data_IF_966282792710
#
_entry.id   IF_966282792710
#
_cell.length_a   1.000
_cell.length_b   1.000
_cell.length_c   1.000
_cell.angle_alpha   90.00
_cell.angle_beta   90.00
_cell.angle_gamma   90.00
#
_symmetry.space_group_name_H-M   'P 1'
#
loop_
_entity.id
_entity.type
_entity.pdbx_description
1 polymer ?
#
# COMPACT_ATOMS: atom_id res chain seq x y z
N UNK A 1 7.05 -4.52 -38.12
CA UNK A 1 6.21 -3.33 -38.58
C UNK A 1 6.93 -2.64 -37.82
N UNK A 2 6.65 -1.47 -38.76
CA UNK A 2 6.98 0.21 -37.85
C UNK A 2 6.17 0.29 -36.38
N UNK A 3 6.53 0.84 -35.18
CA UNK A 3 5.56 1.11 -34.36
C UNK A 3 4.25 2.42 -34.57
N UNK A 4 4.52 2.95 -35.67
CA UNK A 4 3.16 3.63 -36.62
C UNK A 4 2.40 3.14 -36.91
N UNK A 5 2.77 1.67 -37.73
CA UNK A 5 1.69 0.78 -38.54
C UNK A 5 0.71 -0.20 -37.32
N UNK A 6 1.41 0.11 -36.15
CA UNK A 6 1.20 -0.83 -35.11
C UNK A 6 0.68 0.19 -34.22
N UNK A 7 0.34 1.45 -34.21
CA UNK A 7 -0.30 2.00 -33.50
C UNK A 7 -1.63 2.12 -33.96
N UNK A 8 -1.38 3.18 -35.56
CA UNK A 8 -2.72 3.02 -36.89
C UNK A 8 -3.86 1.66 -36.78
N UNK A 9 -3.17 0.44 -36.74
CA UNK A 9 -4.11 -0.27 -36.60
C UNK A 9 -5.13 -0.99 -35.56
N UNK A 10 -4.03 -0.74 -34.42
CA UNK A 10 -4.96 -0.91 -33.63
C UNK A 10 -6.18 0.35 -32.76
N UNK A 11 -5.57 1.40 -33.08
CA UNK A 11 -6.29 2.39 -32.88
C UNK A 11 -7.67 3.03 -33.62
N UNK A 12 -6.97 2.35 -34.96
CA UNK A 12 -8.40 2.09 -36.06
C UNK A 12 -9.17 1.09 -35.73
N UNK A 13 -8.68 -0.18 -35.17
CA UNK A 13 -9.69 -1.61 -35.19
C UNK A 13 -10.24 -1.50 -34.22
N UNK A 14 -9.73 -0.31 -33.09
CA UNK A 14 -10.50 -0.19 -30.97
C UNK A 14 -11.95 0.85 -31.54
N UNK A 15 -11.30 2.02 -32.44
CA UNK A 15 -12.50 3.16 -32.82
C UNK A 15 -13.44 2.20 -33.86
N UNK A 16 -13.51 1.13 -34.52
CA UNK A 16 -14.31 0.71 -35.53
C UNK A 16 -15.05 -0.21 -34.49
N UNK A 17 -14.48 -1.02 -33.49
CA UNK A 17 -15.12 -1.87 -32.45
C UNK A 17 -16.25 -1.16 -31.62
N UNK A 18 -15.54 0.41 -31.26
CA UNK A 18 -16.10 1.26 -29.94
C UNK A 18 -17.35 1.31 -30.99
N UNK A 19 -17.52 1.70 -32.04
CA UNK A 19 -18.27 2.15 -32.96
C UNK A 19 -19.59 0.93 -33.18
N UNK A 20 -18.92 -0.14 -33.66
CA UNK A 20 -19.66 -1.04 -33.91
C UNK A 20 -20.32 -1.45 -32.28
N UNK A 21 -20.20 -1.76 -31.10
CA UNK A 21 -20.82 -1.41 -29.73
C UNK A 21 -21.98 -0.97 -29.67
N UNK A 22 -21.28 0.64 -29.86
CA UNK A 22 -22.48 2.10 -29.61
C UNK A 22 -23.45 1.62 -30.96
N UNK A 23 -23.34 0.97 -32.00
CA UNK A 23 -24.80 1.06 -33.11
C UNK A 23 -25.34 -0.32 -32.10
N UNK A 24 -24.97 -1.50 -31.62
CA UNK A 24 -25.61 -2.42 -31.57
C UNK A 24 -25.60 -2.56 -29.67
N UNK A 25 -25.94 -1.06 -29.72
CA UNK A 25 -25.57 -1.16 -27.96
C UNK A 25 -26.54 -1.40 -26.93
N UNK A 26 -27.82 -1.54 -27.57
CA UNK A 26 -28.52 -2.34 -26.96
C UNK A 26 -28.92 -3.58 -26.90
N UNK A 27 -28.74 -4.21 -27.77
CA UNK A 27 -28.47 -5.92 -28.29
C UNK A 27 -27.23 -6.16 -27.43
N UNK A 28 -26.25 -5.74 -27.16
CA UNK A 28 -25.12 -5.71 -26.66
C UNK A 28 -25.21 -5.80 -25.19
N UNK A 29 -26.10 -4.43 -24.34
CA UNK A 29 -26.37 -4.53 -23.28
C UNK A 29 -26.95 -5.51 -22.75
N UNK A 30 -28.16 -5.98 -23.77
CA UNK A 30 -29.04 -6.82 -22.92
C UNK A 30 -28.25 -8.65 -23.04
N UNK A 31 -27.34 -8.49 -23.93
CA UNK A 31 -26.94 -9.52 -24.12
C UNK A 31 -25.96 -9.68 -22.55
N UNK A 32 -25.06 -8.77 -22.48
CA UNK A 32 -24.12 -8.43 -21.23
C UNK A 32 -25.20 -9.01 -19.97
N UNK A 33 -26.67 -8.38 -19.78
CA UNK A 33 -27.35 -8.34 -18.90
C UNK A 33 -27.69 -9.66 -18.57
N UNK A 34 -28.21 -10.68 -19.74
CA UNK A 34 -28.47 -12.07 -19.82
C UNK A 34 -27.28 -12.86 -19.31
N UNK A 35 -26.11 -12.56 -19.24
CA UNK A 35 -24.73 -13.59 -18.95
C UNK A 35 -24.59 -13.05 -17.32
N UNK A 36 -24.56 -11.80 -17.28
CA UNK A 36 -24.90 -11.43 -15.61
C UNK A 36 -25.94 -12.62 -14.72
N UNK A 37 -26.96 -12.03 -15.44
CA UNK A 37 -27.96 -12.51 -14.30
C UNK A 37 -28.10 -14.63 -14.49
N UNK A 38 -27.44 -14.96 -15.70
CA UNK A 38 -26.99 -16.42 -15.82
C UNK A 38 -26.40 -16.98 -14.95
N UNK A 39 -25.28 -16.55 -15.23
CA UNK A 39 -24.08 -17.06 -14.39
C UNK A 39 -23.37 -16.37 -13.01
N UNK A 40 -23.93 -15.17 -12.99
CA UNK A 40 -23.32 -14.58 -12.05
C UNK A 40 -24.10 -13.85 -11.02
N UNK A 41 -25.97 -14.07 -10.96
CA UNK A 41 -26.53 -13.52 -10.28
C UNK A 41 -26.44 -14.68 -9.42
N UNK A 42 -26.67 -14.81 -8.19
CA UNK A 42 -26.68 -16.36 -7.04
C UNK A 42 -28.51 -16.75 -7.21
N UNK A 43 -29.13 -16.10 -7.39
CA UNK A 43 -30.76 -16.14 -7.55
C UNK A 43 -31.15 -15.94 -8.80
N UNK A 44 -30.69 -15.93 -10.07
CA UNK A 44 -30.70 -15.58 -11.45
C UNK A 44 -31.74 -14.78 -11.63
N UNK A 45 -32.12 -13.74 -10.87
CA UNK A 45 -32.94 -12.59 -10.77
C UNK A 45 -32.64 -11.23 -10.81
N UNK A 46 -32.15 -10.58 -11.72
CA UNK A 46 -31.62 -9.14 -11.35
C UNK A 46 -32.65 -7.71 -11.27
N UNK A 47 -32.97 -7.18 -10.90
CA UNK A 47 -34.05 -6.10 -10.48
C UNK A 47 -33.83 -5.41 -11.36
N UNK A 48 -34.90 -5.18 -12.13
CA UNK A 48 -35.33 -4.12 -13.40
C UNK A 48 -34.91 -3.04 -13.09
N UNK A 49 -34.30 -2.31 -12.05
CA UNK A 49 -33.61 -0.68 -11.83
C UNK A 49 -32.28 -1.29 -12.02
N UNK A 50 -31.23 -2.59 -11.76
CA UNK A 50 -29.71 -2.30 -12.26
C UNK A 50 -30.14 -2.75 -13.73
N UNK A 51 -31.15 -2.71 -14.42
CA UNK A 51 -30.69 -3.06 -15.96
C UNK A 51 -30.21 -1.21 -16.62
N UNK A 52 -30.89 -0.58 -15.95
CA UNK A 52 -30.50 0.89 -16.20
C UNK A 52 -28.80 1.24 -15.74
N UNK A 53 -28.78 0.37 -14.96
CA UNK A 53 -26.75 0.87 -14.22
C UNK A 53 -26.17 0.12 -15.26
N UNK A 54 -26.52 -1.20 -15.69
CA UNK A 54 -25.96 -1.95 -16.64
C UNK A 54 -25.73 -1.08 -17.59
N UNK A 55 -26.53 -0.45 -18.48
CA UNK A 55 -26.78 0.26 -19.96
C UNK A 55 -25.72 1.24 -19.72
N UNK A 56 -26.31 1.91 -18.46
CA UNK A 56 -24.83 3.07 -17.85
C UNK A 56 -23.50 2.23 -18.44
N UNK A 57 -23.13 1.63 -17.32
CA UNK A 57 -21.79 1.28 -17.17
C UNK A 57 -21.31 0.72 -18.18
N UNK A 58 -21.92 -0.01 -19.26
CA UNK A 58 -21.99 -0.69 -20.88
C UNK A 58 -21.61 0.93 -21.18
N UNK A 59 -22.11 1.98 -21.61
CA UNK A 59 -22.13 2.94 -22.05
C UNK A 59 -20.66 3.71 -21.87
N UNK A 60 -20.22 3.64 -20.85
CA UNK A 60 -18.72 4.18 -20.06
C UNK A 60 -17.88 3.79 -20.50
N UNK A 61 -17.89 1.95 -20.43
CA UNK A 61 -16.96 0.98 -21.42
C UNK A 61 -16.66 1.42 -22.77
N UNK A 62 -17.75 1.64 -23.18
CA UNK A 62 -17.25 1.81 -25.13
C UNK A 62 -17.11 3.06 -24.86
N UNK A 63 -17.22 3.99 -24.26
CA UNK A 63 -16.97 5.57 -24.32
C UNK A 63 -15.05 5.61 -24.04
N UNK A 64 -14.77 4.72 -22.69
CA UNK A 64 -13.31 4.53 -22.55
C UNK A 64 -12.46 3.68 -23.64
N UNK A 65 -13.10 2.85 -24.54
CA UNK A 65 -12.55 2.07 -25.40
C UNK A 65 -12.33 3.02 -26.81
N UNK A 66 -13.66 4.14 -26.95
CA UNK A 66 -13.20 4.72 -28.12
C UNK A 66 -11.89 6.18 -27.52
N UNK A 67 -12.17 6.51 -26.75
CA UNK A 67 -11.25 7.49 -26.13
C UNK A 67 -9.76 7.25 -26.44
N UNK A 68 -9.66 5.82 -25.41
CA UNK A 68 -8.26 5.05 -25.75
C UNK A 68 -7.70 4.54 -27.23
N UNK A 69 -8.61 4.17 -27.66
CA UNK A 69 -8.17 4.05 -29.09
C UNK A 69 -8.07 5.22 -30.18
N UNK A 70 -8.36 6.54 -29.61
CA UNK A 70 -8.38 7.97 -30.52
C UNK A 70 -6.73 8.07 -29.62
N UNK A 71 -6.81 8.14 -28.19
CA UNK A 71 -5.35 8.03 -27.99
C UNK A 71 -3.98 7.36 -28.29
N UNK A 72 -4.30 6.17 -28.61
CA UNK A 72 -3.40 4.92 -29.25
C UNK A 72 -3.22 5.94 -30.52
N UNK A 73 -4.30 6.32 -31.67
CA UNK A 73 -4.14 6.42 -32.83
C UNK A 73 -2.92 7.75 -33.16
N UNK A 74 -3.23 8.80 -32.12
CA UNK A 74 -2.67 9.99 -32.30
C UNK A 74 -1.38 10.02 -31.64
N UNK A 75 -0.69 8.82 -30.88
CA UNK A 75 0.08 8.45 -30.46
C UNK A 75 0.69 9.54 -29.08
N UNK A 76 -1.25 10.18 -28.39
CA UNK A 76 -0.74 10.69 -27.40
C UNK A 76 -0.13 10.38 -26.31
N UNK A 77 0.05 9.16 -25.83
CA UNK A 77 1.04 8.67 -24.76
C UNK A 77 2.47 9.02 -24.99
N UNK A 78 3.08 8.88 -26.61
CA UNK A 78 4.21 8.69 -26.60
C UNK A 78 4.48 10.46 -26.69
N UNK A 79 3.40 11.22 -26.67
CA UNK A 79 3.75 12.76 -26.60
C UNK A 79 3.78 13.19 -25.23
N UNK A 80 3.12 12.85 -24.16
CA UNK A 80 3.03 12.89 -23.21
C UNK A 80 4.07 12.23 -22.15
N UNK A 81 4.66 11.20 -22.94
CA UNK A 81 5.82 10.68 -22.51
C UNK A 81 7.20 11.28 -22.47
N UNK A 82 7.42 12.41 -23.88
CA UNK A 82 8.14 12.93 -24.37
C UNK A 82 7.71 14.35 -23.77
N UNK A 83 6.61 14.72 -23.37
CA UNK A 83 7.02 16.39 -22.62
C UNK A 83 6.69 15.66 -20.64
N UNK A 84 6.70 14.64 -20.20
CA UNK A 84 6.89 14.66 -19.19
C UNK A 84 8.52 14.46 -19.32
N UNK A 85 9.42 13.40 -20.20
CA UNK A 85 10.67 13.49 -19.92
C UNK A 85 11.33 14.46 -19.87
N UNK A 86 10.69 15.69 -20.53
CA UNK A 86 11.47 17.59 -20.00
C UNK A 86 11.54 17.62 -18.69
N UNK A 87 10.94 16.98 -17.95
CA UNK A 87 10.30 17.89 -16.78
C UNK A 87 11.07 16.82 -15.56
N UNK A 88 11.17 15.49 -15.75
CA UNK A 88 11.27 14.45 -15.11
C UNK A 88 12.12 13.46 -16.11
N UNK A 89 13.46 13.15 -14.77
CA UNK A 89 14.43 12.47 -15.55
C UNK A 89 14.47 11.21 -14.87
N UNK A 90 13.97 10.05 -16.09
CA UNK A 90 13.04 8.92 -15.24
C UNK A 90 14.17 8.22 -14.56
N UNK A 91 15.34 8.40 -15.12
CA UNK A 91 16.32 7.51 -14.80
C UNK A 91 17.00 7.63 -13.45
N UNK A 92 17.03 8.94 -12.91
CA UNK A 92 16.73 9.06 -11.88
C UNK A 92 16.01 8.99 -10.56
N UNK A 93 14.67 9.40 -11.38
CA UNK A 93 13.27 9.28 -10.03
C UNK A 93 13.37 7.29 -9.80
N UNK A 94 13.64 6.83 -10.95
CA UNK A 94 14.08 5.08 -10.60
C UNK A 94 15.00 4.61 -9.56
N UNK A 95 16.16 5.55 -9.77
CA UNK A 95 17.16 4.89 -8.94
C UNK A 95 17.35 5.78 -7.53
N UNK A 96 15.79 6.98 -7.28
CA UNK A 96 15.72 7.57 -5.84
C UNK A 96 14.44 6.56 -5.19
N UNK A 97 13.49 5.89 -6.24
CA UNK A 97 12.92 4.88 -5.53
C UNK A 97 13.15 3.51 -5.41
N UNK A 98 14.23 3.24 -5.58
CA UNK A 98 15.00 1.83 -6.28
C UNK A 98 15.58 1.46 -5.54
N UNK A 99 16.80 2.16 -5.43
CA UNK A 99 17.80 1.98 -4.80
C UNK A 99 18.21 2.54 -3.14
N UNK A 100 18.48 1.34 -2.47
CA UNK A 100 18.32 1.43 -1.03
C UNK A 100 20.41 1.28 -0.79
N UNK A 101 20.94 2.06 -0.42
CA UNK A 101 22.50 2.29 -0.38
C UNK A 101 22.83 1.02 0.57
N UNK A 102 21.98 1.24 1.74
CA UNK A 102 22.15 0.39 2.98
C UNK A 102 21.53 -1.24 2.97
N UNK A 103 21.24 -1.35 1.81
CA UNK A 103 20.37 -3.10 1.57
C UNK A 103 21.07 -3.53 0.76
N UNK A 104 22.03 -4.85 0.91
CA UNK A 104 22.80 -5.58 0.03
C UNK A 104 21.76 -6.20 -1.17
N UNK A 105 20.60 -6.14 -0.80
CA UNK A 105 19.65 -7.09 -1.76
C UNK A 105 19.53 -5.67 -2.69
N UNK A 106 19.36 -5.48 -4.42
CA UNK A 106 19.25 -4.91 -5.15
C UNK A 106 17.63 -5.23 -5.50
N UNK A 107 17.37 -6.39 -4.64
CA UNK A 107 15.79 -6.55 -5.71
C UNK A 107 14.67 -6.56 -4.59
N UNK A 108 15.00 -6.29 -3.63
CA UNK A 108 14.34 -6.26 -2.25
C UNK A 108 13.70 -4.61 -2.44
N UNK A 109 14.34 -3.64 -2.77
CA UNK A 109 13.50 -2.31 -2.55
C UNK A 109 12.57 -1.85 -3.87
N UNK A 110 13.05 -2.77 -5.01
CA UNK A 110 11.80 -3.07 -6.33
C UNK A 110 10.69 -3.90 -6.04
N UNK A 111 11.45 -4.95 -5.28
CA UNK A 111 10.01 -5.83 -5.08
C UNK A 111 8.91 -5.18 -3.68
N UNK A 112 9.61 -4.22 -3.20
CA UNK A 112 8.76 -3.55 -1.50
C UNK A 112 8.02 -2.31 -2.64
N UNK A 113 8.62 -1.43 -3.51
CA UNK A 113 8.24 -0.39 -4.58
C UNK A 113 6.82 -1.17 -5.03
N UNK A 114 7.21 -2.30 -5.70
CA UNK A 114 5.52 -2.36 -6.84
C UNK A 114 4.58 -3.54 -5.36
N UNK A 115 5.44 -3.81 -4.41
CA UNK A 115 4.19 -3.88 -3.19
C UNK A 115 3.24 -3.19 -2.75
N UNK A 116 4.23 -2.21 -2.30
CA UNK A 116 3.30 -1.16 -2.05
C UNK A 116 2.32 -0.37 -3.27
N UNK A 117 2.73 -0.14 -4.06
CA UNK A 117 2.07 0.03 -5.03
C UNK A 117 0.78 -0.87 -5.50
N UNK A 118 0.90 -2.28 -5.15
CA UNK A 118 0.00 -2.96 -5.98
C UNK A 118 -0.95 -3.49 -4.83
N UNK A 119 -0.76 -3.19 -3.20
CA UNK A 119 -1.78 -3.33 -2.30
C UNK A 119 -1.98 -2.22 -1.68
N UNK A 120 -1.38 -1.09 -2.21
CA UNK A 120 -2.25 0.37 -1.85
C UNK A 120 -3.61 0.53 -2.73
N UNK A 121 -2.85 -0.16 -4.05
CA UNK A 121 -4.04 0.15 -5.15
C UNK A 121 -5.23 -0.35 -5.07
N UNK A 122 -5.06 -1.97 -4.42
CA UNK A 122 -5.49 -3.00 -4.38
C UNK A 122 -6.50 -2.67 -3.48
N UNK A 123 -6.26 -2.66 -2.56
CA UNK A 123 -7.10 -1.90 -0.93
C UNK A 123 -8.11 -0.94 -1.78
N UNK A 124 -7.74 0.11 -2.01
CA UNK A 124 -8.24 1.44 -2.57
C UNK A 124 -9.68 1.27 -3.71
N UNK A 125 -9.23 0.12 -4.45
CA UNK A 125 -10.00 -0.39 -5.58
C UNK A 125 -11.13 -1.21 -4.91
N UNK A 126 -10.76 -2.33 -3.98
CA UNK A 126 -11.79 -2.62 -3.51
C UNK A 126 -12.57 -1.96 -2.37
N UNK A 127 -12.30 -1.17 -1.29
CA UNK A 127 -13.00 -0.14 -0.52
C UNK A 127 -13.95 0.49 -1.71
N UNK A 128 -13.61 1.07 -2.80
CA UNK A 128 -13.85 1.99 -3.78
C UNK A 128 -15.38 1.02 -4.91
N UNK A 129 -14.99 -0.31 -4.90
CA UNK A 129 -16.11 -1.45 -5.20
C UNK A 129 -17.35 -1.38 -4.29
N UNK A 130 -16.69 -1.71 -3.12
CA UNK A 130 -17.33 -2.78 -2.06
C UNK A 130 -17.99 -1.87 -1.13
N UNK A 131 -17.27 -0.61 -0.74
CA UNK A 131 -17.72 0.09 0.28
C UNK A 131 -16.32 -0.12 1.56
N UNK A 132 -16.61 0.82 2.48
CA UNK A 132 -16.31 -0.17 3.99
C UNK A 132 -16.67 -0.87 4.50
N UNK A 133 -15.97 -1.60 4.79
CA UNK A 133 -16.37 -2.74 5.46
C UNK A 133 -17.30 -2.92 6.82
N UNK A 134 -17.70 -3.73 7.46
CA UNK A 134 -18.79 -3.64 8.39
C UNK A 134 -17.29 -3.54 9.42
N UNK A 135 -17.46 -2.73 10.44
CA UNK A 135 -16.39 -2.59 11.76
C UNK A 135 -16.12 -4.05 12.65
N UNK A 136 -15.66 -4.57 12.51
CA UNK A 136 -15.08 -6.00 12.95
C UNK A 136 -15.26 -7.12 11.92
N UNK A 137 -14.36 -6.32 10.59
CA UNK A 137 -14.60 -7.03 9.03
C UNK A 137 -13.27 -8.05 9.33
N UNK A 138 -13.80 -9.19 8.34
CA UNK A 138 -12.48 -10.34 8.26
C UNK A 138 -11.82 -9.57 7.79
N UNK A 139 -11.42 -8.32 6.98
CA UNK A 139 -10.09 -7.76 6.73
C UNK A 139 -9.45 -7.30 8.02
N UNK A 140 -10.02 -6.39 8.64
CA UNK A 140 -9.75 -6.09 9.90
C UNK A 140 -8.46 -7.14 10.59
N UNK A 141 -9.79 -8.15 11.01
CA UNK A 141 -8.46 -9.30 11.83
C UNK A 141 -7.36 -10.24 10.77
N UNK A 142 -7.54 -9.81 9.45
CA UNK A 142 -6.32 -10.24 8.30
C UNK A 142 -5.06 -9.51 8.40
N UNK A 143 -5.67 -8.22 8.92
CA UNK A 143 -5.13 -7.08 8.57
C UNK A 143 -3.96 -6.86 9.66
N UNK A 144 -4.52 -7.00 10.35
CA UNK A 144 -4.38 -6.99 12.33
C UNK A 144 -2.54 -7.73 12.40
N UNK A 145 -3.29 -9.45 11.84
CA UNK A 145 -2.15 -10.51 11.33
C UNK A 145 -0.72 -9.62 11.04
N UNK A 146 -0.70 -8.39 9.88
CA UNK A 146 0.15 -7.80 9.56
C UNK A 146 1.25 -6.83 10.73
N UNK A 147 0.98 -6.68 12.13
CA UNK A 147 1.22 -5.76 12.62
C UNK A 147 2.22 -7.25 13.76
N UNK A 148 1.42 -8.52 13.55
CA UNK A 148 1.83 -9.75 14.62
C UNK A 148 3.04 -9.85 13.93
N UNK A 149 2.80 -10.38 12.53
CA UNK A 149 4.33 -10.66 11.65
C UNK A 149 5.15 -9.59 11.53
N UNK A 150 5.14 -8.13 11.78
CA UNK A 150 6.07 -7.35 12.05
C UNK A 150 6.48 -7.63 13.17
N UNK A 151 5.80 -7.22 14.21
CA UNK A 151 6.66 -7.66 15.78
C UNK A 151 7.70 -8.68 15.59
N UNK A 152 7.08 -10.04 14.92
CA UNK A 152 8.10 -11.02 15.31
C UNK A 152 9.18 -10.93 14.44
N UNK A 153 9.27 -10.60 12.64
CA UNK A 153 10.56 -10.06 11.59
C UNK A 153 11.51 -9.35 12.75
N UNK A 154 10.83 -8.19 13.51
CA UNK A 154 11.26 -7.74 14.35
C UNK A 154 12.29 -8.05 15.96
N UNK A 155 11.56 -8.83 15.94
CA UNK A 155 12.59 -10.04 17.20
C UNK A 155 12.97 -10.85 16.21
N UNK A 156 13.27 -10.74 14.76
CA UNK A 156 13.78 -11.92 14.35
C UNK A 156 15.24 -11.29 13.76
N UNK A 157 14.81 -9.95 13.86
CA UNK A 157 16.18 -9.29 12.91
C UNK A 157 16.84 -8.89 14.29
N UNK A 158 16.99 -8.93 15.89
CA UNK A 158 17.87 -9.11 16.67
C UNK A 158 18.39 -10.09 16.74
N UNK A 159 18.23 -11.34 16.35
CA UNK A 159 19.40 -12.64 16.19
C UNK A 159 20.46 -12.41 15.21
N UNK A 160 20.16 -11.20 14.15
CA UNK A 160 21.35 -11.18 13.36
C UNK A 160 22.03 -9.96 13.76
N UNK A 161 21.62 -9.57 14.60
CA UNK A 161 22.46 -8.31 15.33
C UNK A 161 23.47 -8.80 15.72
N UNK A 162 24.95 -8.21 15.18
CA UNK A 162 26.53 -8.70 15.90
C UNK A 162 26.85 -7.85 16.54
N UNK A 163 27.39 -7.56 18.55
CA UNK A 163 28.09 -7.25 18.76
C UNK A 163 29.37 -6.49 18.62
N UNK A 164 30.19 -6.91 17.23
CA UNK A 164 31.33 -6.59 16.51
C UNK A 164 30.96 -5.82 15.56
N UNK A 165 30.20 -5.47 15.52
CA UNK A 165 29.64 -4.77 13.85
C UNK A 165 29.46 -3.53 14.11
N UNK A 166 29.33 -3.07 15.62
CA UNK A 166 28.80 -1.96 16.55
C UNK A 166 29.44 -1.65 17.56
N UNK A 167 29.71 -0.13 17.82
CA UNK A 167 30.18 -0.05 19.28
C UNK A 167 29.08 -0.32 20.60
N UNK A 168 29.56 0.05 21.41
CA UNK A 168 28.57 -0.44 22.59
C UNK A 168 27.38 0.17 22.75
N UNK A 169 27.42 1.60 22.54
CA UNK A 169 26.23 2.47 23.22
C UNK A 169 25.16 2.04 21.55
N UNK A 170 25.83 2.07 20.10
CA UNK A 170 24.99 2.02 18.72
C UNK A 170 23.85 0.20 18.81
N UNK A 171 24.89 -0.75 19.05
CA UNK A 171 24.43 -1.99 19.70
C UNK A 171 23.36 -2.31 20.63
N UNK A 172 23.41 -1.72 21.98
CA UNK A 172 22.29 -1.23 22.66
C UNK A 172 21.47 -0.32 21.90
N UNK A 173 21.70 0.81 21.50
CA UNK A 173 20.78 1.51 20.67
C UNK A 173 19.68 0.66 19.83
N UNK A 174 20.13 -0.32 18.66
CA UNK A 174 19.77 -0.97 17.31
C UNK A 174 18.77 -2.10 18.65
N UNK A 175 19.36 -2.91 19.45
CA UNK A 175 18.32 -3.40 20.75
C UNK A 175 17.41 -2.85 20.82
N UNK A 176 17.57 -1.46 21.75
CA UNK A 176 16.76 -0.82 21.65
C UNK A 176 15.17 -0.67 21.30
N UNK A 177 16.12 0.09 20.60
CA UNK A 177 14.63 0.67 19.40
C UNK A 177 14.17 -0.56 18.63
N UNK A 178 14.69 -1.74 18.26
CA UNK A 178 13.89 -2.90 17.47
C UNK A 178 13.29 -3.46 18.50
N UNK A 179 13.58 -3.71 19.60
CA UNK A 179 12.51 -4.49 20.34
C UNK A 179 11.25 -3.54 21.27
N UNK A 180 11.76 -2.23 21.20
CA UNK A 180 10.81 -1.43 21.69
C UNK A 180 9.55 -1.40 20.41
N UNK A 181 10.14 -1.29 18.72
CA UNK A 181 8.53 -0.79 17.77
C UNK A 181 8.33 -2.83 17.75
N UNK A 182 9.03 -3.32 18.03
CA UNK A 182 8.53 -4.80 18.26
C UNK A 182 6.90 -4.93 19.19
N UNK A 183 7.83 -5.13 20.04
CA UNK A 183 6.89 -4.73 21.27
C UNK A 183 5.68 -3.96 21.26
N UNK A 184 5.80 -2.42 20.30
CA UNK A 184 4.74 -1.48 20.32
C UNK A 184 3.80 -2.50 19.15
N UNK A 185 4.39 -3.07 17.63
CA UNK A 185 3.38 -3.32 16.81
C UNK A 185 2.32 -4.74 17.52
N UNK A 186 3.23 -5.50 18.07
CA UNK A 186 2.44 -6.63 19.19
C UNK A 186 1.51 -6.49 20.12
N UNK A 187 1.51 -4.78 20.41
CA UNK A 187 0.52 -4.22 21.20
C UNK A 187 -0.30 -3.94 20.26
N UNK A 188 -0.18 -2.96 19.29
CA UNK A 188 -0.98 -2.32 18.76
C UNK A 188 -2.25 -4.23 18.13
N UNK A 189 -1.38 -5.53 17.07
CA UNK A 189 -2.14 -6.45 17.50
C UNK A 189 -3.08 -6.80 18.20
N UNK A 190 -2.38 -7.03 19.69
CA UNK A 190 -3.19 -7.42 20.68
C UNK A 190 -4.37 -6.30 21.03
N UNK A 191 -4.50 -5.02 20.64
CA UNK A 191 -5.24 -4.01 21.01
C UNK A 191 -6.44 -3.99 20.21
N UNK A 192 -6.52 -4.63 18.48
CA UNK A 192 -7.01 -4.85 17.53
C UNK A 192 -7.75 -5.87 17.53
N UNK A 193 -7.26 -7.19 17.97
CA UNK A 193 -7.87 -8.62 18.25
C UNK A 193 -8.79 -8.12 19.96
N UNK A 194 -8.49 -7.54 20.77
CA UNK A 194 -8.95 -7.12 21.83
C UNK A 194 -8.57 -8.23 23.18
N UNK A 195 -7.17 -8.07 22.74
CA UNK A 195 -5.88 -9.04 24.15
C UNK A 195 -6.38 -10.73 23.72
N UNK A 196 -7.44 -11.31 22.67
CA UNK A 196 -7.78 -12.06 22.56
C UNK A 196 -8.88 -12.70 23.66
N UNK A 197 -9.60 -11.39 23.74
CA UNK A 197 -11.04 -11.62 24.43
C UNK A 197 -12.12 -12.53 24.06
N UNK A 198 -12.27 -12.48 22.47
CA UNK A 198 -13.06 -13.12 21.44
C UNK A 198 -12.89 -14.46 21.29
N UNK A 199 -11.56 -14.27 21.09
CA UNK A 199 -11.03 -16.12 20.84
C UNK A 199 -11.02 -17.02 22.20
N UNK A 200 -10.90 -16.53 23.43
CA UNK A 200 -11.04 -17.25 24.81
C UNK A 200 -12.26 -16.56 25.52
N UNK A 201 -13.34 -16.15 24.67
CA UNK A 201 -14.93 -16.11 25.32
C UNK A 201 -15.03 -15.32 26.69
N UNK A 202 -13.81 -14.30 27.07
CA UNK A 202 -13.67 -13.21 27.93
C UNK A 202 -14.84 -12.24 27.88
N UNK A 203 -15.33 -12.12 29.22
CA UNK A 203 -16.36 -10.95 29.41
C UNK A 203 -15.32 -9.77 29.35
N UNK A 204 -15.64 -8.95 29.16
CA UNK A 204 -14.91 -7.36 29.98
C UNK A 204 -15.38 -6.76 31.09
N UNK A 205 -14.49 -6.36 31.86
CA UNK A 205 -14.67 -5.83 33.42
C UNK A 205 -14.62 -4.16 33.72
N UNK A 206 -15.29 -4.05 34.75
CA UNK A 206 -15.09 -2.72 35.40
C UNK A 206 -15.20 -1.70 34.61
N UNK A 207 -13.80 -0.51 33.96
CA UNK A 207 -13.90 0.26 33.20
C UNK A 207 -14.06 0.13 31.71
N UNK A 208 -13.93 -1.25 31.51
CA UNK A 208 -14.27 -1.98 29.94
C UNK A 208 -15.14 -1.74 29.96
N UNK A 209 -15.84 -2.75 30.76
CA UNK A 209 -17.66 -2.91 30.55
C UNK A 209 -18.62 -1.32 30.36
N UNK A 210 -18.00 -0.67 31.20
CA UNK A 210 -19.15 0.64 31.54
C UNK A 210 -18.72 1.66 30.36
N UNK A 211 -17.39 1.46 30.00
CA UNK A 211 -16.85 3.14 29.24
C UNK A 211 -16.46 2.49 27.46
N UNK A 212 -15.73 1.44 27.46
CA UNK A 212 -15.47 1.32 26.15
C UNK A 212 -16.35 0.70 25.06
N UNK A 213 -16.72 1.70 24.33
CA UNK A 213 -17.51 1.69 23.19
C UNK A 213 -18.03 0.49 22.86
N UNK A 214 -16.94 -0.74 22.85
CA UNK A 214 -17.61 -1.95 22.35
C UNK A 214 -17.86 -3.11 23.27
N UNK A 215 -17.59 -2.15 24.21
CA UNK A 215 -17.99 -3.40 25.66
C UNK A 215 -16.28 -4.90 25.68
N UNK A 216 -15.30 -3.83 25.28
CA UNK A 216 -13.78 -4.90 25.11
C UNK A 216 -12.42 -4.35 25.98
N UNK A 217 -12.39 -5.18 26.19
CA UNK A 217 -10.38 -5.02 27.35
C UNK A 217 -9.89 -4.54 26.07
N UNK A 218 -9.75 -3.56 25.35
CA UNK A 218 -8.66 -2.48 24.57
C UNK A 218 -8.65 -1.45 25.14
N UNK A 219 -7.60 -0.66 24.88
CA UNK A 219 -7.10 1.28 24.93
C UNK A 219 -8.25 1.32 23.69
N UNK A 220 -7.84 0.41 22.71
CA UNK A 220 -8.19 1.26 21.42
C UNK A 220 -9.80 2.18 21.25
N UNK A 221 -10.71 1.23 21.66
CA UNK A 221 -12.25 1.44 21.71
C UNK A 221 -12.83 2.57 22.42
N UNK A 222 -11.91 2.85 23.22
CA UNK A 222 -12.01 4.00 24.08
C UNK A 222 -11.58 5.19 23.23
N UNK A 223 -11.13 5.45 22.28
CA UNK A 223 -10.36 6.78 21.18
C UNK A 223 -11.19 6.39 20.22
N UNK A 224 -11.91 5.92 19.30
CA UNK A 224 -12.05 5.34 18.11
C UNK A 224 -12.74 6.69 17.32
N UNK A 225 -13.73 7.62 18.66
CA UNK A 225 -14.51 8.65 18.11
C UNK A 225 -13.36 10.21 17.61
N UNK A 226 -12.00 9.81 18.82
CA UNK A 226 -10.94 10.85 18.32
C UNK A 226 -10.06 10.23 17.06
N UNK A 227 -9.91 8.70 16.75
CA UNK A 227 -8.93 8.98 15.78
C UNK A 227 -8.90 9.63 14.32
N UNK A 228 -10.60 9.38 13.90
CA UNK A 228 -11.19 10.86 12.63
C UNK A 228 -10.19 12.10 12.93
N UNK A 229 -9.30 12.56 13.83
CA UNK A 229 -8.88 13.88 13.53
C UNK A 229 -7.82 13.68 13.88
N UNK A 230 -7.33 12.43 14.44
CA UNK A 230 -5.85 11.46 15.10
C UNK A 230 -5.17 11.15 13.32
N UNK A 231 -5.73 10.47 12.61
CA UNK A 231 -5.05 9.87 11.09
C UNK A 231 -5.38 10.93 10.15
N UNK A 232 -5.62 12.19 10.04
CA UNK A 232 -5.52 13.04 9.11
C UNK A 232 -4.15 13.73 9.30
N UNK A 233 -4.01 14.04 10.90
CA UNK A 233 -2.62 14.57 11.32
C UNK A 233 -0.95 13.54 11.23
N UNK A 234 -1.83 12.29 11.67
CA UNK A 234 -0.82 11.63 11.57
C UNK A 234 -0.60 11.18 9.89
N UNK A 235 -1.28 10.91 9.36
CA UNK A 235 -1.07 10.60 8.01
C UNK A 235 -0.13 10.95 7.31
N UNK A 236 -1.27 12.37 6.99
CA UNK A 236 -0.68 13.88 6.32
C UNK A 236 0.75 14.05 6.97
N UNK A 237 0.85 14.48 7.84
CA UNK A 237 2.13 14.88 8.95
C UNK A 237 3.20 13.81 8.84
N UNK A 238 3.48 12.80 9.03
CA UNK A 238 4.30 11.52 8.51
C UNK A 238 4.69 11.49 6.73
N UNK A 239 3.76 11.75 6.28
CA UNK A 239 4.09 11.84 4.62
C UNK A 239 4.87 12.93 4.28
N UNK A 240 4.37 14.24 4.79
CA UNK A 240 4.93 16.04 4.67
C UNK A 240 6.74 15.56 5.36
N UNK A 241 6.89 15.10 6.36
CA UNK A 241 7.82 14.84 7.40
C UNK A 241 9.10 14.25 7.08
N UNK A 242 7.99 13.00 5.83
CA UNK A 242 9.41 12.15 5.43
C UNK A 242 9.46 12.63 4.31
N UNK A 243 8.77 13.24 2.94
CA UNK A 243 8.80 13.74 2.07
C UNK A 243 10.33 15.08 1.96
N UNK A 244 10.11 15.55 3.14
CA UNK A 244 11.42 16.39 3.67
C UNK A 244 12.34 16.11 3.84
N UNK A 245 12.24 14.82 4.69
CA UNK A 245 13.62 14.30 5.06
C UNK A 245 14.27 13.50 3.81
N UNK A 246 13.40 13.12 2.83
CA UNK A 246 13.99 12.28 1.32
C UNK A 246 13.66 13.12 0.55
N UNK A 247 13.97 14.88 0.23
CA UNK A 247 13.98 15.63 -0.75
C UNK A 247 15.35 16.81 -0.19
N UNK A 248 15.01 17.18 1.39
CA UNK A 248 16.21 18.02 1.30
C UNK A 248 17.05 17.51 2.83
N UNK A 249 16.58 16.46 3.36
CA UNK A 249 17.67 16.48 4.29
C UNK A 249 19.08 15.65 3.74
N UNK A 250 19.99 16.03 4.12
CA UNK A 250 20.88 15.18 3.75
C UNK A 250 21.77 14.63 4.74
N UNK A 251 21.25 13.50 5.22
CA UNK A 251 21.47 12.70 6.37
C UNK A 251 23.52 12.21 6.45
N UNK A 252 23.41 12.74 7.84
CA UNK A 252 24.50 12.56 8.04
C UNK A 252 24.87 10.73 7.64
N UNK A 253 26.61 10.51 7.37
CA UNK A 253 26.34 8.97 6.94
C UNK A 253 26.28 7.49 7.84
N UNK A 254 25.51 7.67 8.37
CA UNK A 254 25.37 6.96 9.94
C UNK A 254 24.07 6.11 9.47
N UNK A 255 24.40 5.23 9.78
CA UNK A 255 23.74 3.77 9.24
C UNK A 255 22.65 3.29 10.25
N UNK A 256 22.46 4.21 11.34
CA UNK A 256 21.62 4.14 12.07
C UNK A 256 20.25 5.19 11.43
N UNK A 257 20.55 6.17 11.09
CA UNK A 257 19.50 7.34 10.10
C UNK A 257 18.80 6.26 9.11
N UNK A 258 19.58 6.09 8.52
CA UNK A 258 19.30 5.18 7.07
C UNK A 258 18.55 4.01 7.18
N UNK A 259 18.59 2.91 8.17
CA UNK A 259 18.37 2.17 8.45
C UNK A 259 16.55 2.62 9.46
N UNK A 260 16.70 3.64 10.22
CA UNK A 260 14.99 3.73 10.45
C UNK A 260 14.45 4.47 9.96
N UNK A 261 15.08 4.90 8.86
CA UNK A 261 14.03 5.86 8.23
C UNK A 261 13.30 5.20 7.35
N UNK A 262 12.09 5.17 6.88
CA UNK A 262 11.53 4.32 5.86
C UNK A 262 11.87 5.25 4.12
N UNK A 263 12.80 3.69 3.56
CA UNK A 263 12.79 3.98 2.45
C UNK A 263 11.94 4.90 1.69
N UNK A 264 12.46 5.28 0.44
CA UNK A 264 11.76 5.85 -0.45
C UNK A 264 10.83 5.13 -1.44
N UNK A 265 11.32 3.82 -1.21
CA UNK A 265 10.34 2.86 -2.06
C UNK A 265 9.15 2.87 -1.55
N UNK A 266 8.90 3.41 -0.15
CA UNK A 266 7.61 3.05 0.38
C UNK A 266 6.69 4.42 -0.41
N UNK A 267 7.34 5.14 -0.49
CA UNK A 267 6.62 6.71 -1.02
C UNK A 267 5.38 6.18 -1.34
N UNK A 268 4.96 5.75 -2.20
CA UNK A 268 3.42 5.60 -2.93
C UNK A 268 2.66 4.85 -1.71
N UNK A 269 3.02 3.92 -0.82
CA UNK A 269 1.84 3.33 0.35
C UNK A 269 1.85 4.39 1.08
N UNK A 270 3.00 4.81 1.42
CA UNK A 270 2.59 6.40 2.43
C UNK A 270 2.08 7.58 2.33
N UNK A 271 2.00 7.96 0.79
CA UNK A 271 0.74 8.95 0.14
C UNK A 271 -0.73 8.59 -0.34
N UNK A 272 -0.65 7.34 -0.28
CA UNK A 272 -2.22 6.71 -0.25
C UNK A 272 -2.48 6.92 0.84
N UNK A 273 -1.90 5.90 1.97
CA UNK A 273 -2.47 6.12 3.12
C UNK A 273 -2.54 7.79 3.84
N UNK A 274 -1.71 8.64 3.27
CA UNK A 274 -2.21 10.16 3.88
C UNK A 274 -3.26 10.20 2.94
N UNK A 275 -3.70 9.96 1.56
CA UNK A 275 -4.96 10.12 1.31
C UNK A 275 -5.91 9.61 2.10
N UNK A 276 -6.11 8.54 2.24
CA UNK A 276 -6.98 7.45 2.87
C UNK A 276 -7.09 7.79 4.49
N UNK A 277 -6.44 8.57 5.02
CA UNK A 277 -6.38 9.66 6.57
C UNK A 277 -7.54 10.27 6.37
N UNK A 278 -8.07 11.32 5.63
CA UNK A 278 -9.22 12.18 5.20
C UNK A 278 -10.55 11.47 5.39
N UNK A 279 -10.81 10.06 5.56
CA UNK A 279 -12.19 9.44 4.60
C UNK A 279 -12.65 8.43 6.43
N UNK A 280 -13.55 8.87 6.91
CA UNK A 280 -14.48 8.28 7.53
C UNK A 280 -13.93 7.96 9.07
N UNK A 281 -14.60 6.95 9.38
CA UNK A 281 -13.52 6.62 10.80
C UNK A 281 -11.69 5.94 10.25
N UNK A 282 -11.82 5.35 9.13
CA UNK A 282 -10.53 5.44 8.54
C UNK A 282 -9.58 4.02 8.67
N UNK A 283 -10.73 2.53 8.99
CA UNK A 283 -10.17 1.57 8.51
C UNK A 283 -8.96 1.12 7.61
N UNK A 284 -9.51 2.15 6.49
CA UNK A 284 -8.27 1.63 5.17
C UNK A 284 -6.84 2.60 5.98
N UNK A 285 -7.09 3.59 6.48
CA UNK A 285 -5.90 3.48 6.91
C UNK A 285 -4.43 2.84 8.16
N UNK A 286 -5.72 2.04 8.65
CA UNK A 286 -5.08 0.95 9.92
C UNK A 286 -4.94 0.07 8.86
N UNK A 287 -5.72 -0.57 7.28
CA UNK A 287 -4.83 -1.75 7.26
C UNK A 287 -3.73 -1.12 6.23
N UNK A 288 -3.55 -0.15 5.90
CA UNK A 288 -2.34 0.23 5.17
C UNK A 288 -1.26 0.32 5.90
N UNK A 289 -1.52 0.94 7.29
CA UNK A 289 -0.66 0.99 7.96
C UNK A 289 0.05 -0.29 8.56
N UNK A 290 -0.80 -1.30 8.61
CA UNK A 290 -0.31 -2.87 8.84
C UNK A 290 0.49 -3.24 7.80
N UNK A 291 0.58 -3.13 6.19
CA UNK A 291 0.71 -3.34 5.14
C UNK A 291 2.60 -2.72 5.58
N UNK A 292 2.33 -1.24 5.85
CA UNK A 292 3.43 -0.49 5.53
C UNK A 292 4.72 -1.15 6.88
N UNK A 293 4.37 -1.38 7.84
CA UNK A 293 4.83 -2.05 9.08
C UNK A 293 5.64 -3.06 8.97
N UNK A 294 4.95 -4.25 8.15
CA UNK A 294 5.35 -5.28 7.60
C UNK A 294 6.55 -5.18 6.44
N UNK A 295 6.16 -4.10 5.21
CA UNK A 295 7.32 -4.11 4.31
C UNK A 295 8.50 -3.16 5.43
N UNK A 296 8.86 -2.67 6.33
CA UNK A 296 9.19 -1.78 6.48
C UNK A 296 10.24 -3.07 7.88
N UNK A 297 9.47 -3.62 8.50
CA UNK A 297 10.64 -4.62 8.91
C UNK A 297 10.45 -5.83 8.49
N UNK A 298 10.18 -5.79 7.19
CA UNK A 298 11.16 -6.82 6.28
C UNK A 298 12.56 -6.06 6.00
N UNK A 299 12.41 -4.62 5.70
CA UNK A 299 13.39 -4.00 5.35
C UNK A 299 14.73 -4.37 6.27
N UNK A 300 14.30 -3.81 7.64
CA UNK A 300 15.52 -3.64 8.39
C UNK A 300 15.74 -5.02 8.98
N UNK A 301 14.96 -6.20 8.87
CA UNK A 301 15.92 -7.49 8.63
C UNK A 301 16.76 -7.77 7.49
N UNK A 302 16.76 -7.05 6.29
CA UNK A 302 17.42 -7.67 5.29
C UNK A 302 18.95 -6.96 5.43
N UNK A 303 18.03 -5.60 5.31
CA UNK A 303 19.63 -4.86 5.93
C UNK A 303 20.29 -4.93 7.15
N UNK A 304 19.83 -5.46 8.12
CA UNK A 304 20.57 -5.98 9.37
C UNK A 304 21.54 -7.51 9.18
N UNK A 305 20.55 -8.14 8.46
CA UNK A 305 21.10 -9.65 7.69
C UNK A 305 22.65 -9.76 6.93
N UNK A 306 22.55 -8.60 6.34
CA UNK A 306 23.85 -8.39 5.48
C UNK A 306 24.46 -7.08 5.53
N UNK A 307 24.61 -6.60 6.61
CA UNK A 307 25.15 -5.35 7.04
C UNK A 307 26.62 -5.43 7.10
N UNK A 308 27.48 -6.44 7.60
CA UNK A 308 28.47 -7.61 7.43
C UNK A 308 28.89 -7.23 6.06
N UNK A 309 28.52 -7.59 4.56
CA UNK A 309 28.42 -7.43 3.51
C UNK A 309 28.74 -6.09 3.27
N UNK A 310 28.17 -5.20 3.26
CA UNK A 310 28.11 -3.77 2.88
C UNK A 310 29.56 -3.33 3.46
N UNK A 311 29.80 -3.89 5.02
CA UNK A 311 30.80 -2.91 5.54
C UNK A 311 32.07 -3.40 4.74
N UNK A 312 32.61 -4.50 4.34
CA UNK A 312 33.20 -4.96 3.82
C UNK A 312 33.35 -4.83 2.18
N UNK A 313 32.53 -4.41 1.61
CA UNK A 313 32.19 -3.21 0.12
C UNK A 313 33.12 -1.78 0.25
N UNK A 314 32.78 -1.49 1.29
CA UNK A 314 32.77 -0.13 1.75
C UNK A 314 34.52 -0.03 1.80
N UNK A 315 34.95 -1.39 2.87
CA UNK A 315 36.39 -0.81 2.86
C UNK A 315 37.00 -1.16 1.69
N UNK A 316 36.79 -2.25 1.23
CA UNK A 316 37.36 -2.04 -0.24
C UNK A 316 37.23 -1.34 -1.09
N UNK A 317 36.68 0.02 -1.34
CA UNK A 317 36.15 1.00 -1.99
C UNK A 317 37.05 1.76 -1.88
N UNK A 318 38.02 2.08 -0.43
CA UNK A 318 38.17 2.90 0.18
C UNK A 318 39.71 2.61 0.51
N UNK A 319 40.23 1.58 -0.62
CA UNK A 319 41.80 1.16 -0.73
C UNK A 319 42.35 1.26 -2.19
N UNK A 320 41.58 1.61 -2.75
CA UNK A 320 41.72 1.61 -4.38
C UNK A 320 41.59 3.14 -4.34
#
# INVERSE_FOLDING_TARGET
>A
MSDKFTRTIFGTAGVVVAFLLFIFFEAFSKFLFHVAENYFSPDKHILPKNIVYFEFGTGIIIGCIFVLSILFFFNFYAKAFALINRFIDFDKARDFFMIDDINPSKTFSKNAFFAAIFTGLFLHIVYLVFGEPAHEGIIEEVMSLFFLLSGIVLLWSLFYLKRKDFSRAMYLSHIFTIGFLAVALLGIYGEEISWGQRFFEIEATGIFKEYNLQEETNIHNFFNPIFKFLYPIVGMGSFVILILLWLFYKPRKSYYYKLYVPHKSMFFLIFVMACASFHGDSEIYEEMLAVFFFLYSLRILVCIKGFSKIQNIQSRKNVI
#
